data_IF_080444044792
#
_entry.id   IF_080444044792
#
_cell.length_a   1.000
_cell.length_b   1.000
_cell.length_c   1.000
_cell.angle_alpha   90.00
_cell.angle_beta   90.00
_cell.angle_gamma   90.00
#
_symmetry.space_group_name_H-M   'P 1'
#
loop_
_entity.id
_entity.type
_entity.pdbx_description
1 polymer ?
#
# COMPACT_ATOMS: atom_id res chain seq x y z
N UNK A 1 -25.96 -2.56 8.36
CA UNK A 1 -25.44 -3.02 9.45
C UNK A 1 -25.07 -2.46 10.25
N UNK A 2 -24.96 -2.61 11.88
CA UNK A 2 -24.38 -1.65 12.70
C UNK A 2 -23.40 -2.83 13.45
N UNK A 3 -21.95 -2.37 13.54
CA UNK A 3 -20.77 -3.15 14.23
C UNK A 3 -20.64 -2.83 15.92
N UNK A 4 -20.62 -1.12 15.81
CA UNK A 4 -19.85 -0.94 17.18
C UNK A 4 -18.65 -0.85 16.90
N UNK A 5 -18.39 -0.67 15.89
CA UNK A 5 -16.72 -0.30 16.01
C UNK A 5 -16.15 0.36 14.64
N UNK A 6 -14.62 0.50 14.31
CA UNK A 6 -14.65 0.83 12.99
C UNK A 6 -14.70 1.00 11.70
N UNK A 7 -15.61 -0.53 12.01
CA UNK A 7 -16.56 -0.77 10.31
C UNK A 7 -17.92 -0.06 10.27
N UNK A 8 -18.56 0.79 11.16
CA UNK A 8 -19.32 1.27 11.35
C UNK A 8 -19.08 3.10 10.64
N UNK A 9 -17.39 3.37 10.36
CA UNK A 9 -16.85 4.68 9.70
C UNK A 9 -16.39 4.11 8.38
N UNK A 10 -15.70 2.58 8.58
CA UNK A 10 -15.61 2.20 6.90
C UNK A 10 -16.79 2.02 5.90
N UNK A 11 -17.82 1.84 6.56
CA UNK A 11 -18.65 1.30 5.69
C UNK A 11 -19.66 2.62 5.29
N UNK A 12 -19.84 4.11 5.96
CA UNK A 12 -20.23 5.02 6.30
C UNK A 12 -18.86 6.04 5.40
N UNK A 13 -17.66 6.00 4.94
CA UNK A 13 -17.15 6.59 4.36
C UNK A 13 -16.69 6.48 3.38
N UNK A 14 -16.01 4.87 3.29
CA UNK A 14 -15.75 3.78 2.22
C UNK A 14 -14.18 3.78 1.96
N UNK A 15 -13.93 4.52 3.59
CA UNK A 15 -12.16 4.35 4.00
C UNK A 15 -12.17 4.49 4.94
N UNK A 16 -11.38 3.62 5.89
CA UNK A 16 -11.03 3.82 7.35
C UNK A 16 -9.24 3.91 7.24
N UNK A 17 -9.11 4.24 8.05
CA UNK A 17 -7.13 4.33 8.57
C UNK A 17 -6.79 3.61 9.96
N UNK A 18 -6.58 2.32 10.59
CA UNK A 18 -6.30 1.88 11.45
C UNK A 18 -4.59 1.91 11.56
N UNK A 19 -4.79 2.27 12.92
CA UNK A 19 -3.54 2.89 13.58
C UNK A 19 -2.47 1.80 14.45
N UNK A 20 -1.56 1.74 14.40
CA UNK A 20 -0.62 0.57 15.31
C UNK A 20 -0.98 -1.31 14.67
N UNK A 21 -1.71 -0.85 13.44
CA UNK A 21 -1.62 -2.91 13.23
C UNK A 21 -0.66 -3.05 12.63
N UNK A 22 0.58 -2.51 12.77
CA UNK A 22 1.74 -2.73 12.58
C UNK A 22 2.65 -2.09 13.47
N UNK A 23 3.57 -2.45 14.29
CA UNK A 23 4.40 -1.97 15.41
C UNK A 23 5.31 -1.09 14.56
N UNK A 24 5.46 0.42 15.51
CA UNK A 24 6.33 1.13 14.60
C UNK A 24 7.50 0.42 14.29
N UNK A 25 8.46 -0.32 15.03
CA UNK A 25 9.54 -0.49 14.64
C UNK A 25 9.67 -1.67 13.89
N UNK A 26 8.85 -2.63 13.64
CA UNK A 26 8.62 -3.19 12.84
C UNK A 26 8.17 -2.71 11.20
N UNK A 27 7.76 -1.28 11.07
CA UNK A 27 7.47 -0.92 10.28
C UNK A 27 8.35 -0.07 9.83
N UNK A 28 9.48 0.44 10.26
CA UNK A 28 10.35 0.78 9.99
C UNK A 28 11.79 -0.42 9.76
N UNK A 29 11.28 -1.46 10.30
CA UNK A 29 12.36 -2.61 10.00
C UNK A 29 12.21 -3.09 8.39
N UNK A 30 10.75 -3.14 7.84
CA UNK A 30 10.41 -3.32 6.94
C UNK A 30 10.42 -2.21 5.79
N UNK A 31 10.57 -1.41 6.29
CA UNK A 31 11.12 0.39 5.62
C UNK A 31 12.57 -0.11 4.72
N UNK A 32 13.47 0.16 6.01
CA UNK A 32 14.18 -0.10 6.08
C UNK A 32 14.89 -1.14 4.53
N UNK A 33 14.49 -2.45 5.11
CA UNK A 33 14.75 -3.55 4.22
C UNK A 33 14.51 -3.46 2.67
N UNK A 34 13.35 -2.61 2.64
CA UNK A 34 12.62 -2.02 1.69
C UNK A 34 13.72 -1.67 0.77
N UNK A 35 14.39 -0.77 1.40
CA UNK A 35 15.55 0.23 0.70
C UNK A 35 16.84 -0.23 0.93
N UNK A 36 17.03 -1.18 1.27
CA UNK A 36 18.47 -1.87 1.48
C UNK A 36 18.18 -3.17 0.48
N UNK A 37 16.76 -3.38 -0.31
CA UNK A 37 16.78 -4.26 -1.44
C UNK A 37 17.03 -3.80 -2.61
N UNK A 38 16.55 -2.06 -2.71
CA UNK A 38 16.91 -1.84 -4.47
C UNK A 38 18.56 -1.52 -4.45
N UNK A 39 19.49 -0.96 -3.93
CA UNK A 39 21.13 -1.51 -4.37
C UNK A 39 21.64 -2.71 -4.96
N UNK A 40 21.03 -3.56 -4.55
CA UNK A 40 21.14 -4.94 -4.46
C UNK A 40 21.22 -5.41 -6.27
N UNK A 41 20.66 -4.80 -7.40
CA UNK A 41 20.01 -4.63 -8.71
C UNK A 41 21.62 -4.16 -9.04
N UNK A 42 22.54 -3.85 -8.52
CA UNK A 42 24.17 -3.37 -8.91
C UNK A 42 23.81 -2.69 -10.11
N UNK A 43 23.13 -1.37 -9.71
CA UNK A 43 22.71 -0.40 -11.37
C UNK A 43 23.35 0.87 -10.78
N UNK A 44 24.12 1.07 -9.39
CA UNK A 44 24.77 2.34 -9.05
C UNK A 44 24.15 3.24 -8.59
N UNK A 45 22.67 2.55 -7.77
CA UNK A 45 22.01 3.92 -7.17
C UNK A 45 22.61 3.69 -5.75
N UNK A 46 22.72 5.28 -5.46
CA UNK A 46 23.10 5.40 -4.04
C UNK A 46 22.06 6.06 -3.34
N UNK A 47 21.83 5.21 -2.28
CA UNK A 47 20.17 6.22 -1.14
C UNK A 47 21.13 7.85 -0.89
N UNK A 48 22.18 7.82 -0.81
CA UNK A 48 22.59 9.03 -0.11
C UNK A 48 22.81 10.23 -1.45
N UNK A 49 23.27 9.71 -2.40
CA UNK A 49 23.29 10.83 -3.65
C UNK A 49 21.71 10.61 -4.58
N UNK A 50 21.24 12.22 -4.49
CA UNK A 50 20.02 12.07 -5.24
C UNK A 50 20.27 12.04 -7.02
N UNK A 51 21.55 12.30 -7.15
CA UNK A 51 21.72 12.30 -8.44
C UNK A 51 21.37 11.08 -8.91
N UNK A 52 21.69 10.25 -8.57
CA UNK A 52 21.37 8.69 -8.79
C UNK A 52 20.42 7.51 -8.88
N UNK A 53 18.97 9.08 -8.22
CA UNK A 53 17.88 8.28 -8.11
C UNK A 53 16.71 8.73 -9.50
N UNK A 54 17.43 8.12 -10.29
CA UNK A 54 16.33 8.22 -11.57
C UNK A 54 16.62 6.76 -12.34
N UNK A 55 15.63 6.59 -13.41
CA UNK A 55 15.43 5.21 -13.91
C UNK A 55 16.72 4.37 -14.35
N UNK A 56 17.92 5.27 -14.58
CA UNK A 56 18.79 4.35 -15.17
C UNK A 56 19.47 3.38 -13.89
N UNK A 57 19.65 4.17 -12.88
CA UNK A 57 19.73 3.32 -11.71
C UNK A 57 19.01 2.39 -10.74
N UNK A 58 17.87 2.42 -11.14
CA UNK A 58 16.84 1.88 -10.62
C UNK A 58 16.49 0.56 -11.48
N UNK A 59 15.85 -0.32 -10.66
CA UNK A 59 15.21 -1.52 -11.18
C UNK A 59 13.39 -1.02 -11.63
N UNK A 60 12.86 -1.95 -12.86
CA UNK A 60 12.24 -1.29 -13.27
C UNK A 60 10.78 -1.52 -12.59
N UNK A 61 10.72 0.02 -12.30
CA UNK A 61 8.95 0.45 -11.58
C UNK A 61 8.15 0.79 -12.61
N UNK A 62 6.63 0.92 -12.13
CA UNK A 62 5.69 1.34 -12.79
C UNK A 62 5.42 2.76 -11.37
N UNK A 63 4.99 3.95 -12.08
CA UNK A 63 4.22 4.96 -11.53
C UNK A 63 5.45 5.41 -10.03
N UNK A 64 6.19 6.30 -10.48
CA UNK A 64 7.53 6.49 -10.30
C UNK A 64 8.12 5.23 -8.97
N UNK A 65 7.32 4.34 -8.65
CA UNK A 65 8.52 3.28 -6.90
C UNK A 65 7.64 2.42 -7.16
N UNK A 66 6.03 2.19 -7.77
CA UNK A 66 5.62 0.81 -7.57
C UNK A 66 6.17 -0.57 -8.28
N UNK A 67 6.80 -1.81 -7.54
CA UNK A 67 7.71 -2.43 -8.17
C UNK A 67 6.57 -3.66 -7.88
N UNK A 68 6.37 -4.74 -9.41
CA UNK A 68 5.38 -5.50 -9.04
C UNK A 68 6.30 -6.87 -9.74
N UNK A 69 7.34 -6.44 -10.62
CA UNK A 69 8.63 -7.61 -10.52
C UNK A 69 9.65 -8.42 -10.02
N UNK A 70 9.96 -9.40 -10.03
CA UNK A 70 11.57 -9.56 -9.72
C UNK A 70 11.60 -10.38 -8.29
N UNK A 71 10.19 -10.99 -8.19
CA UNK A 71 9.95 -11.77 -6.83
C UNK A 71 9.49 -10.61 -5.85
N UNK A 72 9.57 -9.49 -6.11
CA UNK A 72 9.43 -8.02 -4.99
C UNK A 72 8.53 -8.94 -3.68
N UNK A 73 6.92 -8.90 -4.60
CA UNK A 73 5.98 -9.67 -3.74
C UNK A 73 6.10 -10.65 -2.71
N UNK A 74 7.29 -11.50 -2.94
CA UNK A 74 7.89 -12.75 -2.09
C UNK A 74 9.11 -12.43 -1.61
N UNK A 75 9.51 -11.59 -1.74
CA UNK A 75 10.50 -11.03 -0.37
C UNK A 75 10.06 -11.45 1.06
N UNK A 76 11.07 -11.74 1.86
CA UNK A 76 10.94 -12.26 3.18
C UNK A 76 9.90 -10.71 3.94
N UNK A 77 10.29 -9.51 3.71
CA UNK A 77 9.87 -8.81 4.65
C UNK A 77 8.13 -8.40 3.98
N UNK A 78 8.25 -8.65 2.68
CA UNK A 78 6.70 -8.41 2.01
C UNK A 78 5.64 -9.77 2.93
N UNK A 79 6.53 -10.95 3.36
CA UNK A 79 5.77 -11.76 3.64
C UNK A 79 5.14 -11.55 5.14
N UNK A 80 6.42 -10.70 6.26
CA UNK A 80 6.39 -10.88 7.42
C UNK A 80 5.22 -9.12 7.64
N UNK A 81 5.41 -8.40 6.96
CA UNK A 81 4.10 -7.34 7.12
C UNK A 81 3.06 -8.02 6.56
N UNK A 82 2.65 -8.69 5.47
CA UNK A 82 1.17 -9.17 5.37
C UNK A 82 0.97 -10.10 6.15
N UNK A 83 1.97 -10.92 7.07
CA UNK A 83 1.73 -12.21 8.43
C UNK A 83 1.46 -11.20 9.79
N UNK A 84 1.47 -10.04 9.73
CA UNK A 84 1.44 -9.08 10.70
C UNK A 84 0.23 -9.18 11.57
N UNK A 85 -0.22 -9.51 12.82
CA UNK A 85 -1.43 -10.18 13.51
C UNK A 85 -2.33 -9.06 13.13
N UNK A 86 -2.13 -7.53 13.75
CA UNK A 86 -2.82 -6.64 13.26
C UNK A 86 -3.82 -6.70 12.03
N UNK A 87 -3.18 -7.14 10.85
CA UNK A 87 -3.41 -7.17 9.47
C UNK A 87 -4.53 -8.08 9.95
N UNK A 88 -4.01 -9.17 10.05
CA UNK A 88 -5.13 -10.66 9.63
C UNK A 88 -6.35 -10.15 10.36
N UNK A 89 -6.50 -9.52 11.53
CA UNK A 89 -7.30 -9.07 12.47
C UNK A 89 -8.45 -8.17 11.82
N UNK A 90 -7.72 -6.92 11.08
CA UNK A 90 -8.41 -6.12 10.56
C UNK A 90 -9.14 -7.00 9.68
N UNK A 91 -8.59 -7.48 8.68
CA UNK A 91 -9.06 -8.31 7.50
C UNK A 91 -10.48 -9.19 8.19
N UNK A 92 -10.10 -9.78 9.30
CA UNK A 92 -10.84 -10.68 9.33
C UNK A 92 -12.29 -10.06 10.16
N UNK A 93 -12.13 -9.50 10.97
CA UNK A 93 -12.94 -8.77 11.20
C UNK A 93 -13.69 -8.12 10.18
N UNK A 94 -13.00 -7.81 9.10
CA UNK A 94 -13.89 -7.10 8.16
C UNK A 94 -14.99 -8.27 7.13
N UNK A 95 -14.63 -9.32 6.76
CA UNK A 95 -15.18 -10.56 6.38
C UNK A 95 -15.97 -11.21 7.39
N UNK A 96 -15.68 -11.05 8.54
CA UNK A 96 -16.24 -12.01 9.41
C UNK A 96 -15.95 -13.42 9.18
N UNK A 97 -14.69 -13.63 9.37
CA UNK A 97 -14.06 -15.05 8.98
C UNK A 97 -12.39 -15.23 9.11
N UNK A 98 -12.33 -15.76 9.81
CA UNK A 98 -10.31 -16.36 10.27
C UNK A 98 -9.98 -17.09 8.95
N UNK A 99 -10.93 -17.99 7.66
CA UNK A 99 -10.03 -18.26 6.83
C UNK A 99 -9.99 -17.17 5.58
N UNK A 100 -8.89 -16.60 5.92
CA UNK A 100 -8.59 -15.66 4.73
C UNK A 100 -7.38 -16.65 3.68
N UNK A 101 -7.59 -15.64 2.66
CA UNK A 101 -6.46 -15.75 1.63
C UNK A 101 -6.15 -14.46 1.04
N UNK A 102 -4.35 -14.43 1.19
CA UNK A 102 -3.91 -13.30 0.68
C UNK A 102 -3.23 -13.49 -0.71
N UNK A 103 -3.81 -12.13 -2.01
CA UNK A 103 -2.81 -11.53 -2.66
C UNK A 103 -1.84 -11.00 -2.67
N UNK A 104 -0.93 -11.33 -3.85
CA UNK A 104 0.61 -10.83 -4.00
C UNK A 104 0.30 -10.28 -4.96
N UNK A 105 0.72 -8.85 -4.01
CA UNK A 105 0.38 -7.65 -4.82
C UNK A 105 1.34 -6.94 -4.71
N UNK A 106 1.85 -5.33 -5.18
CA UNK A 106 3.46 -4.82 -5.44
C UNK A 106 3.74 -4.37 -4.18
N UNK A 107 4.81 -3.77 -4.04
CA UNK A 107 5.61 -2.58 -2.86
C UNK A 107 5.61 -1.33 -3.94
N UNK A 108 5.21 -0.40 -2.96
CA UNK A 108 5.46 1.13 -3.11
C UNK A 108 6.91 1.31 -2.47
N UNK A 109 7.88 1.73 -3.36
CA UNK A 109 9.28 2.12 -2.99
C UNK A 109 9.33 3.49 -3.57
N UNK A 110 8.69 4.66 -3.34
CA UNK A 110 8.72 6.11 -3.95
C UNK A 110 9.97 6.93 -3.25
N UNK A 111 11.08 7.03 -4.18
CA UNK A 111 12.54 7.62 -3.52
C UNK A 111 11.45 9.88 -3.87
N UNK A 112 11.69 10.76 -2.75
CA UNK A 112 11.04 11.91 -2.48
C UNK A 112 12.09 12.76 -3.71
N UNK A 113 11.74 12.99 -4.40
CA UNK A 113 12.16 14.14 -5.38
C UNK A 113 13.05 13.26 -6.49
N UNK A 114 12.62 12.24 -6.90
CA UNK A 114 13.04 11.94 -8.70
C UNK A 114 12.58 12.94 -9.39
N UNK A 115 13.87 13.67 -10.25
CA UNK A 115 13.92 14.55 -11.31
C UNK A 115 12.97 14.28 -12.39
N UNK A 116 12.99 12.77 -12.56
CA UNK A 116 12.59 11.93 -14.18
C UNK A 116 11.43 11.49 -13.86
N UNK A 117 10.34 12.02 -12.98
CA UNK A 117 9.12 10.98 -12.52
C UNK A 117 7.92 12.11 -13.04
N UNK A 118 7.01 12.08 -13.72
CA UNK A 118 5.90 12.94 -14.35
C UNK A 118 4.76 12.65 -13.54
N UNK A 119 4.18 12.91 -12.60
CA UNK A 119 2.88 12.92 -11.97
C UNK A 119 1.97 13.11 -12.93
N UNK A 120 0.35 11.96 -12.98
CA UNK A 120 -0.65 11.86 -13.72
C UNK A 120 -2.00 11.90 -12.23
N UNK A 121 -2.92 12.66 -12.12
CA UNK A 121 -4.01 12.45 -11.62
C UNK A 121 -4.39 11.22 -12.26
N UNK A 122 -4.70 9.94 -11.31
CA UNK A 122 -5.54 8.81 -12.11
C UNK A 122 -6.54 7.97 -11.29
N UNK A 123 -7.63 8.36 -10.95
CA UNK A 123 -8.66 8.86 -10.32
C UNK A 123 -9.37 7.42 -10.84
N UNK A 124 -9.25 6.19 -10.53
CA UNK A 124 -10.22 5.14 -10.71
C UNK A 124 -10.95 4.03 -9.64
N UNK A 125 -11.64 2.92 -9.81
CA UNK A 125 -11.46 2.11 -8.91
C UNK A 125 -11.60 0.61 -9.63
N UNK A 126 -11.00 -0.06 -8.15
CA UNK A 126 -10.89 -1.22 -9.26
C UNK A 126 -11.85 -2.45 -9.04
N UNK A 127 -13.28 -2.32 -8.46
CA UNK A 127 -14.39 -3.33 -8.23
C UNK A 127 -15.20 -3.03 -9.40
N UNK A 128 -15.20 -4.37 -10.51
CA UNK A 128 -16.00 -4.23 -11.53
C UNK A 128 -17.11 -3.56 -11.12
N UNK A 129 -17.74 -2.44 -12.68
CA UNK A 129 -18.70 -1.86 -12.44
C UNK A 129 -20.00 -3.15 -12.28
N UNK A 130 -19.78 -4.11 -12.95
CA UNK A 130 -21.00 -5.27 -12.90
C UNK A 130 -21.23 -5.90 -11.78
N UNK A 131 -20.44 -5.54 -10.57
CA UNK A 131 -20.56 -5.90 -9.09
C UNK A 131 -21.02 -5.11 -8.33
N UNK A 132 -22.31 -5.30 -7.27
CA UNK A 132 -22.76 -4.79 -6.40
C UNK A 132 -22.37 -4.69 -5.37
N UNK A 133 -22.29 -4.05 -4.36
CA UNK A 133 -22.06 -3.42 -2.76
C UNK A 133 -20.56 -3.76 -2.67
N UNK A 134 -20.37 -4.04 -1.64
CA UNK A 134 -18.46 -4.13 -0.75
C UNK A 134 -18.39 -5.84 -1.43
N UNK A 135 -17.22 -6.08 -2.60
CA UNK A 135 -17.06 -7.19 -3.01
C UNK A 135 -15.78 -6.95 -2.95
N UNK A 136 -14.82 -5.56 -2.87
CA UNK A 136 -13.16 -5.49 -2.76
C UNK A 136 -13.06 -5.14 -1.69
N UNK A 137 -11.73 -4.78 -0.78
CA UNK A 137 -11.79 -4.24 0.12
C UNK A 137 -10.12 -3.78 -0.15
N UNK A 138 -9.61 -3.01 -0.45
CA UNK A 138 -8.17 -2.73 -0.70
C UNK A 138 -7.44 -2.59 0.68
N UNK A 139 -6.02 -2.65 0.54
CA UNK A 139 -5.74 -1.97 2.00
C UNK A 139 -4.18 -1.76 1.39
N UNK A 140 -3.42 -0.65 2.31
CA UNK A 140 -2.00 0.17 2.18
C UNK A 140 -1.59 -0.48 3.63
N UNK A 141 -0.61 -0.93 3.99
CA UNK A 141 0.17 -1.12 5.17
C UNK A 141 1.36 0.53 4.81
N UNK A 142 1.10 1.71 5.66
CA UNK A 142 2.19 2.45 5.42
C UNK A 142 3.49 2.27 6.26
N UNK A 143 4.17 1.80 5.65
CA UNK A 143 5.87 1.99 6.30
C UNK A 143 6.41 3.75 6.13
N UNK A 144 5.98 4.47 5.95
CA UNK A 144 6.92 5.75 6.19
C UNK A 144 5.82 6.64 7.02
N UNK A 145 6.30 7.77 7.50
CA UNK A 145 5.10 8.57 7.93
C UNK A 145 5.02 9.46 7.19
N UNK A 146 3.18 10.00 6.88
CA UNK A 146 3.21 11.08 5.50
C UNK A 146 2.04 11.94 6.11
N UNK A 147 2.50 13.06 5.41
CA UNK A 147 2.35 14.57 6.10
C UNK A 147 1.36 14.97 5.19
N UNK A 148 0.49 15.95 5.51
CA UNK A 148 -0.36 16.80 4.50
C UNK A 148 0.39 17.36 2.99
N UNK A 149 1.57 17.34 3.47
CA UNK A 149 2.36 17.93 2.11
C UNK A 149 3.53 16.69 1.34
N UNK A 150 2.79 15.52 1.74
CA UNK A 150 3.75 14.38 1.32
C UNK A 150 2.36 13.61 0.03
N UNK A 151 3.13 12.85 -1.10
CA UNK A 151 2.31 12.38 -2.19
C UNK A 151 1.76 11.29 -1.18
N UNK A 152 1.05 10.76 -1.71
CA UNK A 152 -0.16 9.44 -0.41
C UNK A 152 -1.71 9.58 -1.19
N UNK A 153 -2.00 8.32 -0.54
CA UNK A 153 -3.23 7.81 -1.38
C UNK A 153 -4.66 8.92 -1.04
N UNK A 154 -5.43 9.70 -2.47
CA UNK A 154 -6.58 10.35 -2.04
C UNK A 154 -7.34 9.50 -2.09
N UNK A 155 -8.76 9.30 -1.90
CA UNK A 155 -10.11 8.55 -1.54
C UNK A 155 -11.05 9.81 -1.90
N UNK A 156 -12.00 9.43 -2.45
CA UNK A 156 -13.73 10.15 -2.64
C UNK A 156 -14.46 9.19 -1.84
N UNK A 157 -14.28 10.57 -0.26
CA UNK A 157 -15.24 10.20 0.81
C UNK A 157 -16.61 10.01 0.63
N UNK A 158 -17.15 8.83 0.75
CA UNK A 158 -18.63 8.80 0.41
C UNK A 158 -19.28 8.04 -0.77
N UNK A 159 -17.72 7.54 -1.29
CA UNK A 159 -18.08 7.14 -2.69
C UNK A 159 -18.65 5.63 -2.70
N UNK A 160 -18.75 4.98 -1.30
CA UNK A 160 -19.06 3.84 -1.30
C UNK A 160 -20.25 3.35 -1.36
N UNK A 161 -21.29 4.42 -1.29
CA UNK A 161 -22.64 4.04 -1.32
C UNK A 161 -23.45 4.17 -3.01
N UNK A 162 -22.22 4.44 -4.23
CA UNK A 162 -22.84 5.04 -5.34
C UNK A 162 -22.02 3.05 -5.73
N UNK A 163 -21.67 2.27 -5.17
CA UNK A 163 -21.60 0.82 -5.91
C UNK A 163 -22.90 -0.11 -5.23
N UNK A 164 -23.86 0.61 -4.56
CA UNK A 164 -24.92 -0.21 -4.71
C UNK A 164 -26.14 -0.14 -5.79
N UNK A 165 -25.88 1.23 -6.70
CA UNK A 165 -26.49 1.04 -7.80
C UNK A 165 -26.23 -0.17 -9.12
#
# INVERSE_FOLDING_TARGET
>A
QKFGDWRDEFFAKGYIVLKGVVPQERALDYQRRALEWLPKFNLGLDLNDKSTWTQEYLPVMMNAGMVLNYCAAHEAWMWEARSEQGVIDSFAKLWGTGELLVSFDAVNITLRGRPDVKWKPWPHVDQAPTRKGLVCAQGIINLSEAGPLDGGLQVLQGSSELFEQ
#
